data_IF_187094589947
#
_entry.id   IF_187094589947
#
_cell.length_a   1.000
_cell.length_b   1.000
_cell.length_c   1.000
_cell.angle_alpha   90.00
_cell.angle_beta   90.00
_cell.angle_gamma   90.00
#
_symmetry.space_group_name_H-M   'P 1'
#
loop_
_entity.id
_entity.type
_entity.pdbx_description
1 polymer ?
#
# COMPACT_ATOMS: atom_id res chain seq x y z
N UNK A 1 34.75 -60.32 48.78
CA UNK A 1 35.53 -59.11 48.43
C UNK A 1 35.62 -59.31 47.11
N UNK A 2 35.37 -58.87 46.30
CA UNK A 2 34.28 -58.24 45.08
C UNK A 2 36.15 -57.79 44.16
N UNK A 3 36.18 -58.31 43.13
CA UNK A 3 36.68 -57.50 42.08
C UNK A 3 36.17 -56.48 41.24
N UNK A 4 37.02 -55.57 41.29
CA UNK A 4 36.90 -54.14 40.75
C UNK A 4 37.64 -53.88 39.60
N UNK A 5 36.97 -54.40 38.13
CA UNK A 5 37.00 -54.25 37.11
C UNK A 5 37.25 -52.53 36.96
N UNK A 6 38.63 -51.88 36.66
CA UNK A 6 38.62 -49.93 36.12
C UNK A 6 38.39 -50.45 34.77
N UNK A 7 37.39 -49.43 34.44
CA UNK A 7 36.64 -49.76 33.61
C UNK A 7 37.25 -48.28 32.61
N UNK A 8 37.95 -48.46 31.74
CA UNK A 8 38.56 -47.05 30.37
C UNK A 8 37.67 -46.54 30.49
N UNK A 9 38.10 -44.92 30.65
CA UNK A 9 37.08 -43.66 29.78
C UNK A 9 37.41 -44.27 28.37
N UNK A 10 36.54 -43.81 27.79
CA UNK A 10 36.19 -43.82 26.50
C UNK A 10 36.54 -42.43 26.29
N UNK A 11 37.73 -42.14 25.69
CA UNK A 11 37.91 -40.32 25.43
C UNK A 11 37.58 -40.24 24.25
N UNK A 12 36.95 -39.21 24.07
CA UNK A 12 36.08 -38.45 23.24
C UNK A 12 37.18 -37.37 22.84
N UNK A 13 37.86 -37.82 21.40
CA UNK A 13 38.93 -37.55 20.55
C UNK A 13 38.11 -36.19 20.22
N UNK A 14 38.13 -35.24 20.77
CA UNK A 14 38.16 -33.58 20.29
C UNK A 14 39.39 -33.68 19.03
N UNK A 15 38.19 -33.86 18.12
CA UNK A 15 39.19 -33.74 16.57
C UNK A 15 39.21 -31.97 16.87
N UNK A 16 40.53 -31.39 17.12
CA UNK A 16 40.49 -29.55 16.96
C UNK A 16 40.43 -29.40 15.33
N UNK A 17 39.38 -28.33 15.97
CA UNK A 17 39.22 -27.10 14.59
C UNK A 17 40.54 -27.03 13.42
N UNK A 18 40.52 -27.36 12.40
CA UNK A 18 41.75 -27.29 11.41
C UNK A 18 41.70 -25.80 11.07
N UNK A 19 42.89 -25.31 10.57
CA UNK A 19 42.65 -24.01 10.25
C UNK A 19 42.23 -23.92 8.51
N UNK A 20 41.99 -24.87 8.16
CA UNK A 20 41.86 -25.53 6.88
C UNK A 20 40.02 -25.21 6.99
N UNK A 21 39.49 -25.69 8.13
CA UNK A 21 38.44 -26.39 8.43
C UNK A 21 37.61 -24.67 8.04
N UNK A 22 37.99 -23.88 9.01
CA UNK A 22 38.00 -22.52 9.17
C UNK A 22 37.77 -21.47 7.95
N UNK A 23 38.77 -22.10 7.33
CA UNK A 23 39.17 -21.09 5.73
C UNK A 23 38.14 -21.41 5.20
N UNK A 24 37.43 -22.76 4.55
CA UNK A 24 36.48 -23.61 3.79
C UNK A 24 35.18 -22.93 4.25
N UNK A 25 35.04 -22.42 5.29
CA UNK A 25 33.79 -21.64 6.25
C UNK A 25 33.47 -20.66 5.73
N UNK A 26 34.71 -20.03 6.38
CA UNK A 26 34.54 -18.36 5.78
C UNK A 26 34.68 -18.26 4.44
N UNK A 27 35.42 -19.17 3.59
CA UNK A 27 35.27 -19.05 2.24
C UNK A 27 33.76 -19.02 1.63
N UNK A 28 32.92 -20.13 2.59
CA UNK A 28 31.74 -20.23 2.54
C UNK A 28 30.51 -18.96 2.68
N UNK A 29 31.10 -18.83 3.80
CA UNK A 29 29.86 -17.55 3.80
C UNK A 29 29.92 -16.36 3.31
N UNK A 30 31.54 -15.61 3.07
CA UNK A 30 32.10 -15.01 2.15
C UNK A 30 30.99 -14.85 0.86
N UNK A 31 31.14 -16.31 -0.10
CA UNK A 31 30.38 -16.44 -1.15
C UNK A 31 28.64 -16.61 -1.16
N UNK A 32 28.15 -17.04 -0.14
CA UNK A 32 26.93 -16.57 0.40
C UNK A 32 26.40 -14.98 0.64
N UNK A 33 27.23 -14.46 1.11
CA UNK A 33 27.27 -12.80 1.37
C UNK A 33 27.05 -11.93 0.61
N UNK A 34 27.66 -12.08 -0.88
CA UNK A 34 27.58 -11.93 -2.26
C UNK A 34 26.10 -12.25 -3.08
N UNK A 35 25.93 -13.37 -2.51
CA UNK A 35 24.17 -13.74 -3.29
C UNK A 35 23.23 -13.45 -2.65
N UNK A 36 23.37 -12.89 -1.34
CA UNK A 36 22.26 -11.77 -0.26
C UNK A 36 22.17 -10.22 -0.55
N UNK A 37 22.75 -9.89 -1.35
CA UNK A 37 22.20 -8.78 -1.89
C UNK A 37 21.02 -8.39 -2.37
N UNK A 38 19.96 -8.44 -1.53
CA UNK A 38 18.26 -8.72 -1.72
C UNK A 38 18.52 -6.82 -1.95
N UNK A 39 17.65 -6.76 -3.38
CA UNK A 39 17.35 -5.34 -3.51
C UNK A 39 16.67 -4.48 -3.05
N UNK A 40 16.18 -4.03 -2.15
CA UNK A 40 14.91 -3.91 -1.41
C UNK A 40 14.74 -2.31 -1.88
N UNK A 41 13.80 -2.47 -2.52
CA UNK A 41 13.24 -0.82 -3.42
C UNK A 41 11.66 -0.57 -2.71
N UNK A 42 11.98 0.59 -1.43
CA UNK A 42 11.23 1.12 -0.56
C UNK A 42 9.67 1.72 -1.44
N UNK A 43 10.11 1.95 -2.79
CA UNK A 43 8.75 2.96 -3.58
C UNK A 43 8.28 1.79 -4.10
N UNK A 44 8.72 0.35 -4.46
CA UNK A 44 7.75 -0.80 -4.77
C UNK A 44 6.55 -0.99 -3.55
N UNK A 45 7.32 -1.02 -2.61
CA UNK A 45 6.79 -2.02 -1.09
C UNK A 45 5.40 -0.80 -0.65
N UNK A 46 5.75 0.33 -0.97
CA UNK A 46 5.13 1.62 -0.64
C UNK A 46 4.02 2.03 -2.08
N UNK A 47 4.51 1.99 -3.25
CA UNK A 47 3.51 2.02 -3.89
C UNK A 47 2.65 0.70 -3.96
N UNK A 48 2.75 -0.68 -3.81
CA UNK A 48 1.63 -1.48 -3.49
C UNK A 48 0.87 -0.98 -2.38
N UNK A 49 1.21 -0.87 -1.23
CA UNK A 49 0.72 -0.47 -0.20
C UNK A 49 -0.39 0.51 -0.45
N UNK A 50 0.01 1.41 -1.73
CA UNK A 50 -1.23 2.42 -2.25
C UNK A 50 -1.92 2.34 -2.76
N UNK A 51 -1.73 1.30 -4.27
CA UNK A 51 -2.72 0.44 -4.52
C UNK A 51 -3.60 -0.44 -3.71
N UNK A 52 -3.27 -1.21 -2.72
CA UNK A 52 -4.36 -1.73 -1.91
C UNK A 52 -5.05 -1.23 -1.24
N UNK A 53 -4.84 -0.46 -0.68
CA UNK A 53 -5.94 0.94 -0.21
C UNK A 53 -6.33 1.41 -0.77
N UNK A 54 -6.42 1.53 -2.19
CA UNK A 54 -6.77 2.41 -3.45
C UNK A 54 -8.10 1.09 -3.90
N UNK A 55 -7.65 0.07 -4.11
CA UNK A 55 -8.22 -1.30 -4.63
C UNK A 55 -9.09 -1.51 -3.20
N UNK A 56 -9.16 -1.27 -1.86
CA UNK A 56 -9.94 -0.98 -0.95
C UNK A 56 -11.16 -0.17 -0.84
N UNK A 57 -10.99 0.97 -1.01
CA UNK A 57 -11.65 2.36 -0.72
C UNK A 57 -12.42 2.38 -2.36
N UNK A 58 -11.71 1.77 -3.63
CA UNK A 58 -12.80 1.65 -4.75
C UNK A 58 -14.11 0.75 -4.51
N UNK A 59 -13.70 -0.48 -4.26
CA UNK A 59 -14.36 -1.37 -3.55
C UNK A 59 -15.71 -0.83 -2.65
N UNK A 60 -14.94 -0.03 -1.93
CA UNK A 60 -16.38 0.42 -0.67
C UNK A 60 -16.99 1.76 -1.64
N UNK A 61 -16.73 2.59 -2.44
CA UNK A 61 -17.65 2.99 -3.03
C UNK A 61 -18.41 2.76 -3.81
N UNK A 62 -17.80 1.86 -4.59
CA UNK A 62 -18.38 0.99 -5.65
C UNK A 62 -19.93 0.49 -4.81
N UNK A 63 -19.61 -0.47 -3.74
CA UNK A 63 -21.05 -0.78 -2.73
C UNK A 63 -21.68 0.11 -2.38
N UNK A 64 -21.21 1.62 -2.21
CA UNK A 64 -22.16 2.91 -1.82
C UNK A 64 -22.94 3.34 -2.80
N UNK A 65 -22.38 3.02 -3.76
CA UNK A 65 -22.90 3.38 -5.24
C UNK A 65 -24.14 2.34 -5.87
N UNK A 66 -24.18 1.18 -5.03
CA UNK A 66 -24.99 -0.10 -5.40
C UNK A 66 -25.81 0.31 -4.76
N UNK A 67 -25.77 0.94 -3.70
CA UNK A 67 -27.11 0.78 -2.30
C UNK A 67 -27.93 2.37 -2.97
N UNK A 68 -26.83 3.17 -2.85
CA UNK A 68 -27.12 4.43 -2.88
C UNK A 68 -27.69 5.25 -4.38
N UNK A 69 -27.81 4.54 -5.62
CA UNK A 69 -27.63 5.22 -6.59
C UNK A 69 -26.55 5.82 -7.24
N UNK A 70 -25.58 6.85 -6.04
CA UNK A 70 -24.84 7.58 -6.31
C UNK A 70 -23.41 7.77 -5.73
N UNK A 71 -22.56 8.37 -6.20
CA UNK A 71 -21.27 8.37 -5.52
C UNK A 71 -21.44 8.73 -4.22
N UNK A 72 -20.63 8.86 -3.40
CA UNK A 72 -20.52 10.16 -2.09
C UNK A 72 -20.00 11.11 -2.73
N UNK A 73 -20.05 12.29 -1.83
CA UNK A 73 -19.67 13.39 -1.79
C UNK A 73 -17.98 13.69 -1.78
N UNK A 74 -17.21 12.78 -0.88
CA UNK A 74 -16.38 12.71 -0.19
C UNK A 74 -16.04 11.21 0.66
N UNK A 75 -14.69 10.75 0.71
CA UNK A 75 -14.32 9.74 1.17
C UNK A 75 -14.59 9.29 2.37
N UNK A 76 -14.66 10.41 3.37
CA UNK A 76 -15.06 10.27 4.71
C UNK A 76 -16.48 9.93 4.71
N UNK A 77 -17.59 10.53 4.10
CA UNK A 77 -18.87 9.57 3.80
C UNK A 77 -19.20 8.17 3.52
N UNK A 78 -18.03 7.60 3.60
CA UNK A 78 -18.01 6.07 3.82
C UNK A 78 -17.94 5.13 5.14
N UNK A 79 -17.27 6.33 6.31
CA UNK A 79 -17.03 5.79 7.52
C UNK A 79 -17.95 6.58 8.29
N UNK A 80 -17.93 8.16 8.08
CA UNK A 80 -18.99 8.93 8.78
C UNK A 80 -19.89 9.76 8.41
N UNK A 81 -21.10 9.46 9.17
CA UNK A 81 -22.53 9.55 9.02
C UNK A 81 -22.88 10.96 8.72
N UNK A 82 -22.44 12.17 9.61
CA UNK A 82 -22.25 13.65 9.52
C UNK A 82 -21.77 13.99 7.98
N UNK A 83 -20.96 13.02 7.18
CA UNK A 83 -20.61 13.56 5.82
C UNK A 83 -21.28 12.96 4.80
N UNK A 84 -22.09 12.33 5.29
CA UNK A 84 -23.47 11.26 4.13
C UNK A 84 -24.19 12.42 4.01
N UNK A 85 -24.69 13.33 4.55
CA UNK A 85 -26.34 14.27 4.42
C UNK A 85 -26.39 14.53 3.16
N UNK A 86 -25.55 14.66 1.61
CA UNK A 86 -25.82 14.65 0.66
C UNK A 86 -24.51 13.93 -0.50
N UNK A 87 -25.21 13.20 -1.43
CA UNK A 87 -24.37 12.18 -2.24
C UNK A 87 -23.97 13.35 -3.44
N UNK A 88 -23.38 12.91 -4.44
CA UNK A 88 -22.48 13.37 -5.44
C UNK A 88 -23.44 13.62 -6.50
N UNK A 89 -25.07 13.13 -6.26
CA UNK A 89 -25.89 13.47 -6.90
C UNK A 89 -27.18 14.26 -6.26
N UNK A 90 -27.08 14.91 -5.41
CA UNK A 90 -27.88 15.46 -4.37
C UNK A 90 -29.12 14.69 -4.00
N UNK A 91 -28.74 13.89 -3.83
CA UNK A 91 -30.05 12.60 -2.86
C UNK A 91 -29.57 12.64 -1.59
N UNK A 92 -30.79 12.91 -0.57
CA UNK A 92 -30.39 12.76 0.70
C UNK A 92 -30.45 11.47 1.20
N UNK A 93 -29.13 10.44 2.05
CA UNK A 93 -29.17 10.16 2.55
C UNK A 93 -29.16 9.48 3.78
N UNK A 94 -29.56 10.55 4.52
CA UNK A 94 -29.59 10.39 6.48
C UNK A 94 -30.07 9.52 6.40
N UNK A 95 -31.49 8.64 5.93
CA UNK A 95 -31.80 7.45 6.62
C UNK A 95 -31.55 5.97 5.91
N UNK A 96 -30.65 5.77 4.82
CA UNK A 96 -29.93 4.85 4.12
C UNK A 96 -28.53 4.57 4.44
N UNK A 97 -27.92 5.68 5.12
CA UNK A 97 -26.37 5.25 5.28
C UNK A 97 -25.79 4.31 6.26
N UNK A 98 -25.40 3.40 6.26
CA UNK A 98 -24.49 2.47 6.52
C UNK A 98 -22.62 2.70 6.84
N UNK A 99 -22.07 2.21 7.82
CA UNK A 99 -20.99 2.53 7.70
C UNK A 99 -19.98 1.06 6.48
N UNK A 100 -19.34 1.78 5.47
CA UNK A 100 -18.70 0.53 4.36
C UNK A 100 -17.35 0.18 4.74
N UNK A 101 -16.50 1.14 5.79
CA UNK A 101 -15.37 0.91 6.05
C UNK A 101 -15.12 1.30 7.42
N UNK A 102 -14.03 0.92 8.09
CA UNK A 102 -13.59 1.62 9.22
C UNK A 102 -12.94 3.10 9.15
N UNK A 103 -12.74 3.92 10.19
CA UNK A 103 -12.54 5.04 10.08
C UNK A 103 -11.14 5.21 10.05
N UNK A 104 -10.96 6.45 8.51
CA UNK A 104 -9.55 6.94 8.37
C UNK A 104 -9.23 8.18 8.88
N UNK A 105 -8.06 8.14 9.22
CA UNK A 105 -7.80 9.47 9.49
C UNK A 105 -7.62 10.56 8.14
N UNK A 106 -8.25 11.52 8.28
CA UNK A 106 -8.36 12.57 7.65
C UNK A 106 -8.15 13.90 8.29
N UNK A 107 -7.93 15.07 6.98
CA UNK A 107 -7.74 16.14 7.07
C UNK A 107 -8.68 17.15 7.10
N UNK A 108 -9.90 17.35 8.17
CA UNK A 108 -11.21 17.90 7.76
C UNK A 108 -11.11 19.44 7.59
N UNK A 109 -9.31 19.98 7.69
CA UNK A 109 -9.13 21.29 7.45
C UNK A 109 -9.10 21.65 5.78
N UNK A 110 -8.93 20.83 4.95
CA UNK A 110 -8.98 20.59 3.66
C UNK A 110 -9.75 20.53 2.97
N UNK A 111 -10.56 21.37 1.91
CA UNK A 111 -11.41 21.08 1.24
C UNK A 111 -11.72 19.51 0.26
N UNK A 112 -12.30 18.46 0.60
CA UNK A 112 -13.10 17.23 -0.15
C UNK A 112 -12.29 16.16 1.02
N UNK A 113 -11.99 16.75 2.23
CA UNK A 113 -11.22 15.89 3.17
C UNK A 113 -10.24 14.77 3.20
N UNK A 114 -9.52 15.29 2.62
CA UNK A 114 -8.19 14.06 2.10
C UNK A 114 -8.02 13.23 3.18
N UNK A 115 -8.64 12.32 3.13
CA UNK A 115 -7.78 11.03 3.70
C UNK A 115 -6.03 10.96 3.91
N UNK A 116 -5.67 10.73 5.02
CA UNK A 116 -4.44 10.54 5.51
C UNK A 116 -3.61 9.52 5.19
N UNK A 117 -2.66 9.58 4.73
CA UNK A 117 -1.53 8.09 4.04
C UNK A 117 -0.35 8.30 4.70
N UNK A 118 -0.20 8.91 5.90
CA UNK A 118 1.35 9.32 6.61
C UNK A 118 2.23 7.92 6.61
N UNK A 119 1.26 7.19 6.98
CA UNK A 119 1.58 5.82 7.09
C UNK A 119 2.55 4.70 6.12
N UNK A 120 2.12 5.30 4.75
CA UNK A 120 2.65 4.57 3.54
C UNK A 120 3.70 5.73 3.31
N UNK A 121 3.32 7.32 3.25
CA UNK A 121 4.65 8.19 2.86
C UNK A 121 4.05 9.41 3.57
N UNK A 122 5.18 10.13 4.23
CA UNK A 122 4.87 11.59 4.69
C UNK A 122 4.44 12.29 3.51
N UNK A 123 2.56 12.74 3.78
CA UNK A 123 2.38 13.86 2.94
C UNK A 123 1.64 12.98 1.76
N UNK A 124 1.40 12.10 2.01
CA UNK A 124 0.22 11.34 1.16
C UNK A 124 -0.80 11.23 1.19
N UNK A 125 -2.15 11.69 0.48
CA UNK A 125 -3.23 12.06 0.56
C UNK A 125 -3.97 11.95 -0.46
N UNK A 126 -5.19 10.99 -0.04
CA UNK A 126 -5.87 10.31 -1.38
C UNK A 126 -7.50 11.08 -1.07
N UNK A 127 -7.71 11.26 -1.67
CA UNK A 127 -9.59 12.97 -2.27
C UNK A 127 -10.00 11.39 -3.35
N UNK A 128 -11.31 11.66 -3.13
CA UNK A 128 -12.22 11.50 -4.61
C UNK A 128 -12.36 12.63 -5.04
N UNK A 129 -11.84 12.63 -6.52
CA UNK A 129 -12.22 13.77 -7.35
C UNK A 129 -12.90 13.09 -8.53
N UNK A 130 -13.12 14.34 -9.40
CA UNK A 130 -14.48 14.17 -10.10
C UNK A 130 -13.39 14.79 -11.87
N UNK A 131 -14.04 14.38 -12.65
CA UNK A 131 -13.54 14.90 -14.13
C UNK A 131 -14.52 14.39 -14.86
N UNK A 132 -14.20 15.34 -16.11
CA UNK A 132 -14.60 14.87 -17.57
C UNK A 132 -16.38 14.85 -17.91
N UNK A 133 -16.82 15.09 -19.10
CA UNK A 133 -18.04 14.55 -19.43
C UNK A 133 -18.47 13.61 -20.54
N UNK A 134 -19.06 12.33 -19.36
CA UNK A 134 -19.88 12.33 -18.43
C UNK A 134 -18.69 12.50 -16.93
N UNK A 135 -19.42 12.78 -16.12
CA UNK A 135 -18.73 12.94 -14.71
C UNK A 135 -17.83 11.18 -14.06
N UNK A 136 -16.64 11.42 -13.95
CA UNK A 136 -15.65 10.71 -14.22
C UNK A 136 -15.62 10.69 -12.41
N UNK A 137 -15.35 9.53 -12.00
CA UNK A 137 -14.92 9.30 -10.29
C UNK A 137 -13.28 8.72 -10.07
N UNK A 138 -12.73 9.65 -9.75
CA UNK A 138 -11.74 8.88 -9.80
C UNK A 138 -11.22 9.17 -7.77
N UNK A 139 -10.22 8.19 -7.05
CA UNK A 139 -9.20 8.35 -6.37
C UNK A 139 -8.09 8.51 -6.67
N UNK A 140 -8.22 10.10 -6.70
CA UNK A 140 -6.88 11.18 -6.59
C UNK A 140 -5.86 10.74 -5.18
N UNK A 141 -4.97 10.32 -5.36
CA UNK A 141 -3.66 10.27 -4.86
C UNK A 141 -2.28 11.28 -5.03
N UNK A 142 -2.61 12.45 -4.20
CA UNK A 142 -1.58 13.60 -3.78
C UNK A 142 -0.66 13.40 -3.30
N UNK A 143 0.55 14.02 -3.52
CA UNK A 143 1.92 14.15 -2.90
C UNK A 143 2.58 13.05 -2.65
N UNK A 144 2.38 12.05 -3.99
CA UNK A 144 3.04 11.01 -4.43
C UNK A 144 4.59 10.78 -4.85
N UNK A 145 5.55 10.62 -4.27
CA UNK A 145 6.75 10.61 -4.76
C UNK A 145 6.97 10.39 -5.95
N UNK A 146 7.84 10.31 -6.92
CA UNK A 146 7.71 10.36 -8.15
C UNK A 146 8.73 9.22 -8.58
N UNK A 147 9.18 8.15 -7.48
CA UNK A 147 9.62 6.89 -8.19
C UNK A 147 8.60 6.42 -7.68
N UNK A 148 8.18 6.08 -6.42
CA UNK A 148 6.46 5.62 -6.35
C UNK A 148 5.26 5.63 -7.46
N UNK A 149 5.26 6.68 -7.83
CA UNK A 149 4.22 7.07 -8.50
C UNK A 149 4.58 6.16 -10.08
N UNK A 150 5.40 6.31 -10.44
CA UNK A 150 6.80 5.12 -11.38
C UNK A 150 5.84 4.02 -11.15
N UNK A 151 6.36 3.28 -10.18
CA UNK A 151 6.60 1.92 -9.25
C UNK A 151 4.59 1.77 -9.62
N UNK A 152 3.59 2.72 -9.11
CA UNK A 152 2.61 2.87 -9.25
C UNK A 152 1.96 2.15 -10.76
N UNK A 153 2.19 3.21 -11.27
CA UNK A 153 1.61 3.02 -13.17
C UNK A 153 2.64 2.42 -13.74
N UNK A 154 3.61 1.15 -13.19
CA UNK A 154 3.93 0.36 -13.71
C UNK A 154 2.93 -1.06 -13.59
N UNK A 155 2.28 -1.25 -11.77
CA UNK A 155 1.36 -1.86 -11.30
C UNK A 155 -0.02 -1.97 -11.92
N UNK A 156 -0.44 -0.83 -12.30
CA UNK A 156 -1.63 -0.46 -12.83
C UNK A 156 -2.01 -0.67 -13.73
N UNK A 157 -0.97 -0.70 -14.63
CA UNK A 157 -1.05 0.11 -16.59
C UNK A 157 -0.23 -0.85 -17.17
N UNK A 158 1.12 -1.27 -16.42
CA UNK A 158 1.96 -2.31 -16.76
C UNK A 158 3.18 -1.50 -17.60
N UNK A 159 2.86 0.13 -17.45
CA UNK A 159 4.02 0.75 -18.42
C UNK A 159 3.97 1.58 -17.25
N UNK A 160 5.17 2.67 -17.45
CA UNK A 160 5.10 3.94 -16.90
C UNK A 160 4.99 5.19 -17.47
N UNK A 161 4.05 5.02 -18.62
CA UNK A 161 3.42 6.10 -19.48
C UNK A 161 1.87 5.87 -19.96
N UNK A 162 1.57 4.37 -19.85
CA UNK A 162 0.52 4.17 -20.10
C UNK A 162 -0.58 5.15 -19.48
N UNK A 163 -1.74 4.96 -20.46
CA UNK A 163 -3.10 5.64 -19.83
C UNK A 163 -4.33 4.64 -19.91
N UNK A 164 -4.71 4.29 -18.95
CA UNK A 164 -5.74 3.31 -18.30
C UNK A 164 -6.24 3.32 -16.96
N UNK A 165 -6.14 2.10 -16.77
CA UNK A 165 -6.34 2.13 -15.20
C UNK A 165 -6.44 2.81 -14.11
N UNK A 166 -5.55 3.38 -14.19
CA UNK A 166 -4.81 4.41 -13.63
C UNK A 166 -3.72 5.99 -14.52
N UNK A 167 -4.18 7.28 -14.18
CA UNK A 167 -3.39 8.41 -14.59
C UNK A 167 -2.28 8.92 -13.81
N UNK A 168 -1.36 9.46 -14.25
CA UNK A 168 -0.12 9.88 -13.53
C UNK A 168 -0.51 11.66 -14.24
N UNK A 169 -0.27 12.68 -13.29
CA UNK A 169 0.12 13.94 -13.86
C UNK A 169 1.19 14.67 -12.98
N UNK A 170 1.40 15.76 -13.27
CA UNK A 170 2.60 16.53 -12.53
C UNK A 170 2.19 16.99 -10.67
N UNK A 171 2.40 16.83 -9.66
CA UNK A 171 2.10 17.17 -8.50
C UNK A 171 3.34 18.58 -8.56
N UNK A 172 3.57 18.55 -7.30
CA UNK A 172 4.46 19.90 -6.24
C UNK A 172 5.94 19.23 -6.31
N UNK A 173 6.98 19.49 -7.46
CA UNK A 173 8.20 19.72 -6.92
C UNK A 173 8.93 18.12 -7.20
N UNK A 174 8.95 17.23 -6.34
CA UNK A 174 9.66 16.07 -6.15
C UNK A 174 8.73 15.01 -6.57
N UNK A 175 7.11 15.34 -6.26
CA UNK A 175 6.09 14.76 -6.17
C UNK A 175 4.68 14.45 -7.86
N UNK A 176 4.20 13.63 -7.78
CA UNK A 176 3.07 13.63 -8.88
C UNK A 176 1.49 13.15 -8.08
N UNK A 177 0.55 13.13 -8.94
CA UNK A 177 -0.56 13.13 -8.86
C UNK A 177 -0.96 11.85 -9.24
N UNK A 178 -1.87 10.92 -8.82
CA UNK A 178 -2.04 9.32 -9.28
C UNK A 178 -3.41 9.39 -9.24
N UNK A 179 -4.51 9.34 -10.39
CA UNK A 179 -5.66 8.78 -10.67
C UNK A 179 -6.10 7.69 -10.93
N UNK A 180 -6.66 6.99 -9.88
CA UNK A 180 -7.37 6.12 -10.36
C UNK A 180 -8.96 5.55 -10.68
N UNK A 181 -9.31 5.50 -12.00
CA UNK A 181 -10.48 5.15 -11.96
C UNK A 181 -11.21 4.38 -11.37
N UNK A 182 -12.64 4.36 -10.81
CA UNK A 182 -13.37 4.46 -10.23
C UNK A 182 -15.08 3.71 -10.91
N UNK A 183 -15.69 4.69 -11.77
CA UNK A 183 -16.56 4.99 -12.17
C UNK A 183 -16.88 6.18 -13.17
N UNK A 184 -17.94 6.02 -13.56
CA UNK A 184 -18.77 7.59 -14.05
C UNK A 184 -19.94 7.91 -14.16
N UNK A 185 -21.01 8.44 -14.13
CA UNK A 185 -22.39 8.66 -13.82
C UNK A 185 -23.06 8.25 -15.26
N UNK A 186 -23.81 7.32 -15.19
CA UNK A 186 -24.76 6.93 -16.05
C UNK A 186 -25.50 8.01 -17.31
#
# INVERSE_FOLDING_TARGET
>A
MQHMKRQGAVGTRQRGFTLVEMIAVVAGIALLAILVSVDWDPAKTQATVAIDFQRSISMRVKEYRAETGCFPAALDALWDKTQNTTSSCGVDLTGKWRPYMERQPVDAGTAGHPVILDNVFTGLRGTLFTSGTPTQYHIRLTGVPNPMADKMMTICNGSTTGTGNCAKSAGAGTTSIIDFYVGQDA
#
